data_IF_403180167175
#
_entry.id   IF_403180167175
#
_cell.length_a   1.000
_cell.length_b   1.000
_cell.length_c   1.000
_cell.angle_alpha   90.00
_cell.angle_beta   90.00
_cell.angle_gamma   90.00
#
_symmetry.space_group_name_H-M   'P 1'
#
loop_
_entity.id
_entity.type
_entity.pdbx_description
1 polymer ?
#
# COMPACT_ATOMS: atom_id res chain seq x y z
N UNK A 1 -31.36 29.42 3.97
CA UNK A 1 -29.80 29.34 4.69
C UNK A 1 -29.57 27.55 4.76
N UNK A 2 -30.60 26.84 4.99
CA UNK A 2 -30.51 25.71 5.18
C UNK A 2 -29.84 24.55 3.78
N UNK A 3 -30.34 25.17 3.01
CA UNK A 3 -30.13 24.68 1.33
C UNK A 3 -28.60 24.20 0.82
N UNK A 4 -28.29 26.02 1.62
CA UNK A 4 -26.53 26.04 1.16
C UNK A 4 -25.80 25.38 1.97
N UNK A 5 -25.89 25.37 3.65
CA UNK A 5 -25.46 24.10 4.11
C UNK A 5 -25.36 22.69 3.85
N UNK A 6 -26.75 22.09 3.83
CA UNK A 6 -26.78 20.83 2.74
C UNK A 6 -26.10 20.72 1.68
N UNK A 7 -25.85 21.39 0.89
CA UNK A 7 -25.26 21.50 -0.60
C UNK A 7 -24.11 21.17 -0.40
N UNK A 8 -22.95 22.24 0.51
CA UNK A 8 -21.98 22.23 1.37
C UNK A 8 -21.33 20.96 1.38
N UNK A 9 -22.41 20.16 2.96
CA UNK A 9 -21.79 18.82 3.47
C UNK A 9 -22.15 18.09 2.78
N UNK A 10 -22.74 17.67 1.51
CA UNK A 10 -22.89 16.52 0.60
C UNK A 10 -21.47 16.48 -0.39
N UNK A 11 -21.04 17.80 -0.59
CA UNK A 11 -20.10 18.22 -1.44
C UNK A 11 -18.44 18.22 -0.71
N UNK A 12 -18.83 17.95 0.74
CA UNK A 12 -17.63 17.66 1.51
C UNK A 12 -17.29 16.42 1.93
N UNK A 13 -18.39 15.50 2.04
CA UNK A 13 -18.84 14.54 1.90
C UNK A 13 -18.34 13.26 0.42
N UNK A 14 -18.80 13.72 -0.31
CA UNK A 14 -18.45 13.08 -1.45
C UNK A 14 -16.71 13.41 -2.12
N UNK A 15 -16.15 14.67 -1.55
CA UNK A 15 -14.82 14.80 -1.68
C UNK A 15 -13.77 13.58 -0.45
N UNK A 16 -14.29 13.47 0.52
CA UNK A 16 -14.14 12.62 1.62
C UNK A 16 -14.06 11.11 0.83
N UNK A 17 -14.77 10.86 0.17
CA UNK A 17 -15.21 9.09 -0.08
C UNK A 17 -14.05 9.19 -1.39
N UNK A 18 -14.03 10.42 -2.11
CA UNK A 18 -13.14 10.16 -3.65
C UNK A 18 -11.37 9.94 -2.81
N UNK A 19 -11.18 10.63 -1.86
CA UNK A 19 -9.60 10.61 -1.20
C UNK A 19 -9.80 9.50 -0.65
N UNK A 20 -10.45 8.63 -0.24
CA UNK A 20 -10.57 7.10 0.65
C UNK A 20 -10.30 5.86 -1.14
N UNK A 21 -11.79 6.39 -2.01
CA UNK A 21 -11.59 5.83 -2.95
C UNK A 21 -9.88 5.65 -3.42
N UNK A 22 -9.24 6.96 -3.97
CA UNK A 22 -7.99 6.98 -4.82
C UNK A 22 -7.22 6.38 -3.79
N UNK A 23 -7.04 6.70 -2.77
CA UNK A 23 -6.52 5.94 -1.34
C UNK A 23 -5.97 4.40 -1.20
N UNK A 24 -7.40 3.77 -2.09
CA UNK A 24 -7.36 2.28 -1.78
C UNK A 24 -7.05 1.53 -3.34
N UNK A 25 -6.48 2.02 -4.22
CA UNK A 25 -6.02 1.63 -5.51
C UNK A 25 -4.67 0.82 -4.81
N UNK A 26 -3.77 1.85 -4.23
CA UNK A 26 -2.84 1.00 -3.52
C UNK A 26 -2.88 0.00 -2.83
N UNK A 27 -3.71 -0.24 -2.02
CA UNK A 27 -3.54 -1.48 -1.07
C UNK A 27 -4.72 -3.06 -1.83
N UNK A 28 -5.77 -2.34 -2.85
CA UNK A 28 -5.96 -3.11 -4.13
C UNK A 28 -4.41 -4.20 -4.92
N UNK A 29 -4.44 -2.94 -5.40
CA UNK A 29 -2.96 -3.40 -6.54
C UNK A 29 -2.02 -3.95 -5.84
N UNK A 30 -1.86 -4.18 -4.29
CA UNK A 30 -1.29 -4.99 -3.49
C UNK A 30 -1.68 -6.78 -3.29
N UNK A 31 -3.22 -6.45 -3.04
CA UNK A 31 -3.27 -7.74 -2.57
C UNK A 31 -3.82 -8.44 -3.84
N UNK A 32 -3.89 -7.73 -5.03
CA UNK A 32 -4.26 -8.26 -6.50
C UNK A 32 -3.33 -9.17 -7.25
N UNK A 33 -1.78 -8.45 -6.71
CA UNK A 33 -0.34 -8.65 -6.42
C UNK A 33 0.16 -10.25 -6.22
N UNK A 34 -0.11 -10.05 -4.52
CA UNK A 34 -0.02 -10.88 -3.70
C UNK A 34 -0.92 -12.80 -4.46
N UNK A 35 -2.40 -11.81 -4.64
CA UNK A 35 -2.85 -13.22 -5.23
C UNK A 35 -2.22 -13.82 -7.00
N UNK A 36 -2.00 -13.24 -7.37
CA UNK A 36 -0.94 -13.68 -8.79
C UNK A 36 0.27 -14.08 -8.66
N UNK A 37 1.19 -13.94 -7.46
CA UNK A 37 2.24 -14.27 -6.99
C UNK A 37 1.79 -16.05 -6.39
N UNK A 38 0.66 -16.32 -5.31
CA UNK A 38 0.23 -17.10 -4.88
C UNK A 38 -0.41 -17.97 -5.70
N UNK A 39 -0.90 -17.63 -6.66
CA UNK A 39 -1.43 -18.58 -7.86
C UNK A 39 -0.40 -19.38 -8.91
N UNK A 40 1.08 -17.88 -9.28
CA UNK A 40 2.07 -18.95 -9.79
C UNK A 40 2.80 -19.56 -9.08
N UNK A 41 2.89 -19.96 -7.72
CA UNK A 41 3.30 -20.55 -6.59
C UNK A 41 2.76 -21.96 -6.95
N UNK A 42 1.38 -21.63 -6.81
CA UNK A 42 0.19 -22.82 -6.83
C UNK A 42 0.53 -24.03 -7.99
N UNK A 43 0.68 -23.10 -9.32
CA UNK A 43 0.23 -23.72 -10.75
C UNK A 43 2.18 -24.22 -10.85
N UNK A 44 3.02 -23.39 -10.50
CA UNK A 44 4.53 -24.00 -10.10
C UNK A 44 4.79 -25.35 -9.67
N UNK A 45 4.13 -25.43 -8.40
CA UNK A 45 4.34 -26.69 -7.23
C UNK A 45 2.87 -28.17 -7.80
N UNK A 46 2.37 -27.31 -8.53
CA UNK A 46 1.79 -28.69 -9.58
C UNK A 46 2.17 -29.13 -11.36
N UNK A 47 3.35 -28.56 -11.42
CA UNK A 47 3.85 -28.79 -12.80
C UNK A 47 3.26 -28.19 -13.75
N UNK A 48 1.94 -27.36 -13.35
CA UNK A 48 1.61 -26.57 -14.71
C UNK A 48 2.12 -25.51 -15.18
N UNK A 49 2.84 -25.23 -15.56
CA UNK A 49 3.47 -24.01 -15.94
C UNK A 49 4.51 -24.07 -17.15
N UNK A 50 5.12 -23.60 -17.97
CA UNK A 50 5.75 -23.56 -18.93
C UNK A 50 7.37 -24.59 -18.96
N UNK A 51 7.68 -25.44 -19.41
CA UNK A 51 8.27 -26.67 -19.16
C UNK A 51 9.81 -25.92 -18.58
N UNK A 52 9.78 -25.73 -17.36
CA UNK A 52 10.86 -25.35 -16.74
C UNK A 52 11.85 -26.58 -15.89
N UNK A 53 11.69 -27.77 -16.59
CA UNK A 53 12.07 -29.10 -16.23
C UNK A 53 13.30 -29.43 -17.17
N UNK A 54 13.91 -28.45 -17.80
CA UNK A 54 14.77 -28.36 -18.84
C UNK A 54 16.36 -27.13 -18.02
N UNK A 55 17.21 -27.59 -16.85
CA UNK A 55 17.81 -27.23 -16.23
C UNK A 55 19.06 -26.52 -16.66
N UNK A 56 19.24 -27.00 -18.22
CA UNK A 56 20.87 -26.68 -18.60
C UNK A 56 21.20 -25.12 -19.07
N UNK A 57 20.68 -24.18 -18.38
CA UNK A 57 21.52 -23.26 -18.48
C UNK A 57 20.95 -22.55 -16.44
N UNK A 58 21.43 -22.69 -16.03
CA UNK A 58 21.06 -22.07 -14.49
C UNK A 58 20.74 -20.30 -14.56
N UNK A 59 21.79 -19.68 -15.53
CA UNK A 59 21.30 -18.51 -15.80
C UNK A 59 20.08 -18.07 -16.45
N UNK A 60 19.50 -18.86 -17.42
CA UNK A 60 18.17 -18.74 -18.02
C UNK A 60 17.15 -18.75 -17.16
N UNK A 61 17.19 -19.46 -15.97
CA UNK A 61 15.94 -19.76 -14.77
C UNK A 61 15.92 -18.62 -14.04
N UNK A 62 16.65 -18.16 -13.77
CA UNK A 62 17.00 -16.97 -12.56
C UNK A 62 16.79 -15.74 -13.32
N UNK A 63 17.40 -15.60 -15.05
CA UNK A 63 16.95 -14.21 -16.02
C UNK A 63 15.42 -14.36 -16.10
N UNK A 64 14.43 -15.04 -16.05
CA UNK A 64 13.19 -15.71 -16.19
C UNK A 64 12.23 -15.41 -15.18
N UNK A 65 13.00 -15.53 -13.91
CA UNK A 65 12.47 -15.69 -12.57
C UNK A 65 12.36 -14.10 -12.50
N UNK A 66 13.44 -12.97 -12.59
CA UNK A 66 13.58 -11.49 -12.07
C UNK A 66 12.85 -11.16 -13.49
N UNK A 67 12.85 -11.06 -14.46
CA UNK A 67 11.96 -11.28 -15.41
C UNK A 67 10.72 -11.31 -15.32
N UNK A 68 9.93 -12.14 -14.41
CA UNK A 68 8.76 -12.35 -14.43
C UNK A 68 8.24 -11.32 -13.24
N UNK A 69 9.41 -11.40 -11.83
CA UNK A 69 9.01 -10.25 -11.29
C UNK A 69 9.86 -8.85 -11.33
N UNK A 70 9.83 -8.52 -12.27
CA UNK A 70 9.92 -7.08 -12.70
C UNK A 70 8.89 -6.80 -13.17
N UNK A 71 8.23 -7.47 -14.42
CA UNK A 71 6.85 -7.50 -15.49
C UNK A 71 5.76 -7.75 -14.29
N UNK A 72 5.64 -8.66 -13.20
CA UNK A 72 4.36 -8.73 -12.41
C UNK A 72 4.40 -7.86 -11.29
N UNK A 73 5.55 -7.49 -10.54
CA UNK A 73 6.11 -6.38 -9.86
C UNK A 73 6.40 -5.11 -9.61
N UNK A 74 6.15 -4.64 -11.37
CA UNK A 74 6.66 -3.24 -11.87
C UNK A 74 5.21 -2.61 -11.60
N UNK A 75 3.86 -2.95 -12.11
CA UNK A 75 2.41 -2.29 -12.16
C UNK A 75 1.80 -2.09 -10.78
N UNK A 76 1.92 -3.29 -9.86
CA UNK A 76 1.41 -2.88 -8.86
C UNK A 76 2.36 -1.76 -7.98
N UNK A 77 3.47 -1.82 -7.66
CA UNK A 77 4.76 -0.83 -6.92
C UNK A 77 4.03 0.40 -7.89
N UNK A 78 3.88 0.88 -9.04
CA UNK A 78 3.92 1.83 -9.43
C UNK A 78 2.11 2.48 -8.94
N UNK A 79 1.21 1.57 -9.14
CA UNK A 79 -0.71 1.79 -8.30
C UNK A 79 -0.42 2.18 -7.12
N UNK A 80 0.02 1.37 -6.33
CA UNK A 80 0.76 1.86 -4.98
C UNK A 80 1.05 3.35 -4.44
N UNK A 81 2.29 3.62 -5.95
CA UNK A 81 2.96 5.14 -5.31
C UNK A 81 2.15 6.19 -5.85
N UNK A 82 1.01 5.80 -6.99
CA UNK A 82 0.41 6.58 -7.41
C UNK A 82 -0.85 6.90 -7.28
N UNK A 83 -1.37 5.84 -6.18
CA UNK A 83 -2.35 5.86 -5.43
C UNK A 83 -2.38 6.58 -4.31
N UNK A 84 -1.16 6.41 -3.64
CA UNK A 84 -1.05 7.64 -2.23
C UNK A 84 -0.24 8.78 -2.83
N UNK A 85 0.15 9.25 -3.54
CA UNK A 85 0.31 10.66 -4.47
C UNK A 85 -0.64 11.48 -4.50
N UNK A 86 -1.40 10.98 -5.65
CA UNK A 86 -2.68 11.23 -5.39
C UNK A 86 -4.15 11.51 -4.50
N UNK A 87 -4.13 10.47 -3.40
CA UNK A 87 -4.21 10.86 -2.67
C UNK A 87 -4.18 11.37 -1.88
N UNK A 88 -2.99 11.97 -1.24
CA UNK A 88 -2.21 12.99 -0.74
C UNK A 88 -2.59 14.58 -1.75
N UNK A 89 -2.44 14.46 -3.21
CA UNK A 89 -2.35 15.54 -3.63
C UNK A 89 -4.07 15.99 -3.41
N UNK A 90 -5.14 15.06 -3.97
CA UNK A 90 -6.29 15.55 -3.44
C UNK A 90 -6.98 16.23 -2.28
N UNK A 91 -6.12 15.19 -1.35
CA UNK A 91 -6.38 15.78 0.15
C UNK A 91 -5.82 17.04 0.40
N UNK A 92 -4.66 17.23 0.37
CA UNK A 92 -4.03 18.90 -0.13
C UNK A 92 -4.68 19.99 -0.39
N UNK A 93 -5.21 19.54 -1.47
CA UNK A 93 -5.97 20.37 -2.05
C UNK A 93 -7.32 20.70 -1.63
N UNK A 94 -8.04 20.36 -1.12
CA UNK A 94 -9.66 20.05 -0.88
C UNK A 94 -9.15 20.36 0.67
N UNK A 95 -7.80 20.34 1.46
CA UNK A 95 -8.13 20.98 3.01
C UNK A 95 -8.84 21.67 3.25
N UNK A 96 -8.77 23.31 2.66
CA UNK A 96 -9.28 24.31 3.15
C UNK A 96 -10.41 24.72 2.88
N UNK A 97 -11.38 23.43 2.32
CA UNK A 97 -12.66 23.52 1.81
C UNK A 97 -13.55 22.57 2.56
N UNK A 98 -12.18 21.77 3.25
CA UNK A 98 -12.78 20.61 4.33
C UNK A 98 -12.73 21.19 5.68
N UNK A 99 -12.12 22.19 6.50
CA UNK A 99 -11.44 23.01 7.21
C UNK A 99 -13.14 23.37 7.87
N UNK A 100 -13.15 23.26 9.25
CA UNK A 100 -14.30 23.13 10.21
C UNK A 100 -16.02 22.61 9.64
N UNK A 101 -15.43 21.24 8.89
CA UNK A 101 -16.55 20.32 8.38
C UNK A 101 -15.95 18.76 9.35
N UNK A 102 -16.94 18.22 9.48
CA UNK A 102 -17.06 16.91 10.15
C UNK A 102 -15.14 16.09 9.13
N UNK A 103 -15.27 16.91 7.92
CA UNK A 103 -14.52 15.59 6.90
C UNK A 103 -13.12 16.02 7.24
N UNK A 104 -12.88 17.60 7.66
CA UNK A 104 -11.51 17.87 7.41
C UNK A 104 -10.55 16.78 9.00
N UNK A 105 -10.48 16.18 9.32
CA UNK A 105 -10.21 14.57 9.73
C UNK A 105 -9.87 13.59 8.90
N UNK A 106 -10.76 13.56 7.75
CA UNK A 106 -10.12 12.98 6.46
C UNK A 106 -9.03 13.37 5.83
N UNK A 107 -8.78 14.89 6.06
CA UNK A 107 -7.55 14.56 4.63
C UNK A 107 -6.09 14.58 5.39
N UNK A 108 -6.37 15.18 7.08
CA UNK A 108 -5.42 14.75 7.82
C UNK A 108 -5.02 13.36 8.04
N UNK A 109 -5.78 12.37 7.96
CA UNK A 109 -5.59 11.42 8.43
C UNK A 109 -5.22 10.24 6.90
N UNK A 110 -5.43 11.42 6.09
CA UNK A 110 -4.99 10.53 4.76
C UNK A 110 -3.62 11.23 4.44
N UNK A 111 -3.50 12.19 4.63
CA UNK A 111 -2.16 12.58 4.48
C UNK A 111 -1.29 12.01 5.23
N UNK A 112 -1.52 11.94 6.55
CA UNK A 112 -0.83 11.09 7.76
C UNK A 112 -0.58 9.77 7.25
N UNK A 113 -1.89 8.99 6.53
CA UNK A 113 -1.23 7.77 6.52
C UNK A 113 -0.18 7.67 5.46
N UNK A 114 -0.46 8.14 4.07
CA UNK A 114 0.64 8.07 3.03
C UNK A 114 2.34 8.72 4.08
N UNK A 115 1.87 9.47 4.66
CA UNK A 115 3.61 9.72 5.25
C UNK A 115 4.13 8.72 5.84
N UNK A 116 3.13 7.68 6.60
CA UNK A 116 3.48 6.52 7.61
C UNK A 116 4.02 5.66 6.78
N UNK A 117 3.33 5.35 5.52
CA UNK A 117 3.78 4.38 4.36
C UNK A 117 5.25 4.52 3.75
N UNK A 118 5.05 5.75 3.64
CA UNK A 118 6.69 6.51 2.85
C UNK A 118 7.68 6.19 3.91
N UNK A 119 7.13 6.33 5.48
CA UNK A 119 8.19 6.25 6.50
C UNK A 119 9.15 5.09 6.62
N UNK A 120 7.30 3.93 6.47
CA UNK A 120 7.61 2.49 6.56
C UNK A 120 8.42 2.04 5.34
N UNK A 121 8.32 2.15 4.37
CA UNK A 121 9.18 1.59 3.29
C UNK A 121 10.30 2.21 3.28
N UNK A 122 10.77 3.49 3.30
CA UNK A 122 11.63 4.01 3.71
C UNK A 122 12.69 3.58 4.80
N UNK A 123 12.06 3.33 6.39
CA UNK A 123 12.85 2.26 6.99
C UNK A 123 13.14 0.58 6.77
N UNK A 124 12.05 0.25 6.12
CA UNK A 124 12.51 -1.20 5.55
C UNK A 124 13.49 -1.15 4.49
N UNK A 125 13.58 -0.44 3.77
CA UNK A 125 14.75 -0.29 2.59
C UNK A 125 15.98 -0.18 3.16
N UNK A 126 16.09 1.31 4.33
CA UNK A 126 17.30 1.81 4.98
C UNK A 126 17.97 0.60 5.76
N UNK A 127 16.76 -0.15 6.64
CA UNK A 127 17.50 -1.59 7.27
C UNK A 127 18.24 -2.56 6.23
N UNK A 128 17.46 -2.95 5.13
CA UNK A 128 18.05 -3.93 4.40
C UNK A 128 19.31 -3.08 3.56
N UNK A 129 19.55 -2.59 3.47
CA UNK A 129 20.78 -1.53 2.59
C UNK A 129 21.54 -1.79 4.15
N UNK A 130 21.53 -1.19 5.01
CA UNK A 130 22.25 -0.85 6.62
C UNK A 130 22.99 -2.47 6.62
N UNK A 131 21.71 -3.31 6.79
CA UNK A 131 22.18 -4.80 6.90
C UNK A 131 23.02 -5.51 5.36
N UNK A 132 23.31 -4.61 4.37
CA UNK A 132 24.14 -5.32 2.96
C UNK A 132 25.52 -4.79 3.37
N UNK A 133 25.81 -3.55 3.67
CA UNK A 133 26.89 -3.26 4.09
C UNK A 133 27.82 -3.57 5.55
N UNK A 134 27.63 -4.21 5.98
CA UNK A 134 28.45 -5.05 6.94
C UNK A 134 29.43 -5.87 5.92
N UNK A 135 30.99 -5.52 6.27
CA UNK A 135 31.43 -6.67 5.71
C UNK A 135 31.77 -8.39 6.63
N UNK A 136 31.93 -9.04 5.82
CA UNK A 136 31.58 -10.90 6.72
C UNK A 136 30.66 -11.41 6.85
N UNK A 137 29.44 -10.93 6.99
CA UNK A 137 28.37 -11.94 7.16
C UNK A 137 27.47 -12.25 5.90
N UNK A 138 28.32 -12.13 4.89
CA UNK A 138 27.79 -12.74 3.61
C UNK A 138 27.54 -14.10 3.02
N UNK A 139 27.66 -15.61 4.07
CA UNK A 139 27.78 -17.10 3.06
C UNK A 139 26.11 -17.51 3.53
N UNK A 140 25.42 -17.55 4.59
CA UNK A 140 24.51 -18.47 4.99
C UNK A 140 23.33 -17.86 5.50
N UNK A 141 22.95 -16.86 5.85
CA UNK A 141 21.70 -16.19 6.44
C UNK A 141 21.10 -15.06 5.93
N UNK A 142 21.78 -14.11 5.14
CA UNK A 142 21.67 -12.88 4.50
C UNK A 142 20.95 -13.07 3.40
N UNK A 143 20.61 -13.25 2.63
CA UNK A 143 19.50 -13.52 1.63
C UNK A 143 17.86 -13.58 2.34
N UNK A 144 17.85 -14.72 3.45
CA UNK A 144 16.50 -15.20 4.61
C UNK A 144 16.15 -13.92 4.93
N UNK A 145 17.39 -13.62 5.57
CA UNK A 145 16.94 -12.52 6.85
C UNK A 145 16.44 -11.29 6.21
N UNK A 146 16.71 -10.36 5.12
CA UNK A 146 16.62 -9.57 4.59
C UNK A 146 15.07 -9.55 3.74
N UNK A 147 14.98 -11.29 2.96
CA UNK A 147 13.92 -11.17 2.44
C UNK A 147 13.02 -11.62 3.77
N UNK A 148 13.08 -12.43 4.46
CA UNK A 148 11.98 -12.37 5.69
C UNK A 148 11.62 -11.13 6.33
N UNK A 149 12.60 -10.33 6.87
CA UNK A 149 12.22 -9.00 7.42
C UNK A 149 10.95 -8.28 6.09
N UNK A 150 11.22 -8.19 4.93
CA UNK A 150 10.70 -7.36 3.41
C UNK A 150 9.34 -8.30 3.76
N UNK A 151 9.52 -9.82 4.11
CA UNK A 151 7.90 -10.38 3.83
C UNK A 151 7.06 -10.07 5.23
N UNK A 152 7.69 -10.04 6.41
CA UNK A 152 6.92 -9.30 7.35
C UNK A 152 6.87 -8.07 7.83
N UNK A 153 7.65 -7.35 7.24
CA UNK A 153 7.24 -5.88 7.48
C UNK A 153 6.00 -4.97 6.38
N UNK A 154 6.01 -5.66 4.97
CA UNK A 154 5.12 -5.34 3.83
C UNK A 154 3.95 -5.46 4.17
N UNK A 155 3.52 -7.19 4.42
CA UNK A 155 2.67 -7.41 4.37
C UNK A 155 1.74 -6.56 5.97
N UNK A 156 2.65 -6.16 6.48
CA UNK A 156 2.02 -5.96 7.88
C UNK A 156 1.27 -3.99 8.07
N UNK A 157 2.43 -3.49 6.77
CA UNK A 157 2.40 -2.11 6.63
C UNK A 157 1.32 -1.82 5.28
N UNK A 158 0.63 -3.37 4.88
CA UNK A 158 -0.45 -2.46 4.01
C UNK A 158 -1.60 -2.95 4.50
N UNK A 159 -1.68 -4.19 5.83
CA UNK A 159 -2.51 -4.45 6.10
C UNK A 159 -3.01 -3.13 7.16
N UNK A 160 -1.85 -2.69 7.54
CA UNK A 160 -2.71 -1.41 8.75
C UNK A 160 -2.87 -0.13 7.80
N UNK A 161 -2.16 -0.03 6.54
CA UNK A 161 -2.96 1.00 5.81
C UNK A 161 -4.28 0.56 5.42
N UNK A 162 -4.63 -0.89 4.77
CA UNK A 162 -5.82 -1.36 4.68
C UNK A 162 -6.74 -0.82 5.19
N UNK A 163 -6.32 -1.41 6.27
CA UNK A 163 -7.90 -0.37 8.04
C UNK A 163 -7.66 0.51 8.10
N UNK A 164 -7.00 1.30 7.86
CA UNK A 164 -6.90 3.15 8.40
C UNK A 164 -7.92 3.35 6.60
N UNK A 165 -7.60 2.87 5.70
CA UNK A 165 -8.09 3.17 4.04
C UNK A 165 -9.90 2.84 4.37
N UNK A 166 -10.16 1.56 4.84
CA UNK A 166 -11.37 1.50 4.99
C UNK A 166 -11.69 1.57 5.96
N UNK A 167 -11.69 2.28 7.11
CA UNK A 167 -12.26 3.06 8.36
C UNK A 167 -12.47 4.62 7.87
N UNK A 168 -11.71 4.72 7.05
CA UNK A 168 -11.50 6.37 6.34
C UNK A 168 -13.49 6.69 5.81
N UNK A 169 -12.76 5.45 4.48
CA UNK A 169 -14.21 5.10 3.72
C UNK A 169 -15.85 5.07 4.56
N UNK A 170 -15.49 4.19 5.49
CA UNK A 170 -17.23 3.54 6.48
C UNK A 170 -17.28 4.93 7.07
N UNK A 171 -15.92 5.63 7.38
CA UNK A 171 -16.90 7.03 8.49
C UNK A 171 -17.37 7.93 7.39
N UNK A 172 -16.40 8.01 6.67
CA UNK A 172 -16.87 8.84 5.43
C UNK A 172 -18.52 9.09 4.58
N UNK A 173 -18.32 7.61 4.74
CA UNK A 173 -20.14 7.20 4.41
C UNK A 173 -21.19 7.81 5.35
N UNK A 174 -20.55 7.26 6.74
CA UNK A 174 -21.54 7.66 7.54
C UNK A 174 -21.48 9.16 8.36
N UNK A 175 -20.50 10.00 7.34
CA UNK A 175 -20.95 11.83 7.30
C UNK A 175 -20.17 11.81 9.07
N UNK A 176 -19.42 10.93 9.56
CA UNK A 176 -18.68 10.90 10.92
C UNK A 176 -17.35 11.34 10.67
N UNK A 177 -16.23 11.75 11.82
CA UNK A 177 -15.30 11.88 11.75
C UNK A 177 -14.17 11.11 11.86
N UNK A 178 -13.17 11.12 11.48
CA UNK A 178 -11.90 10.11 11.94
C UNK A 178 -12.03 10.58 12.94
N UNK A 179 -12.00 9.55 14.11
CA UNK A 179 -11.10 10.16 15.71
C UNK A 179 -9.74 9.94 15.77
N UNK A 180 -8.83 10.64 15.43
CA UNK A 180 -7.63 10.57 15.66
C UNK A 180 -6.72 9.93 17.14
N UNK A 181 -7.51 9.81 17.95
CA UNK A 181 -7.12 9.68 19.05
C UNK A 181 -6.76 7.86 19.53
N UNK A 182 -5.63 7.75 19.51
CA UNK A 182 -4.77 5.89 19.98
C UNK A 182 -6.05 5.30 21.14
N UNK A 183 -7.11 5.83 21.82
CA UNK A 183 -7.80 5.39 22.55
C UNK A 183 -8.74 5.21 22.20
N UNK A 184 -9.48 5.87 20.92
CA UNK A 184 -10.67 5.80 20.73
C UNK A 184 -10.99 5.29 19.03
N UNK A 185 -10.45 3.71 19.39
CA UNK A 185 -10.02 3.27 18.25
C UNK A 185 -11.73 1.93 18.15
N UNK A 186 -12.78 1.81 19.40
CA UNK A 186 -14.07 1.56 19.04
C UNK A 186 -14.78 2.70 18.40
#
# INVERSE_FOLDING_TARGET
>A
MTDQLEKTGRSAQETALFIWKVMSVGPIAFFLWLLVIGLLLLFASLGIGPDFANPQSDGTMIVLAIVIELIAGLPPILAIVLGEIMGVIVASRNRDRLAGTVFESHARSAIRTCWIMFAGFGATIFLILALLAIPNIGAVGFGVGGVLLMLATLPLLFLWKSFRVFRGWRRAREGKPIADHPTRWS
#
